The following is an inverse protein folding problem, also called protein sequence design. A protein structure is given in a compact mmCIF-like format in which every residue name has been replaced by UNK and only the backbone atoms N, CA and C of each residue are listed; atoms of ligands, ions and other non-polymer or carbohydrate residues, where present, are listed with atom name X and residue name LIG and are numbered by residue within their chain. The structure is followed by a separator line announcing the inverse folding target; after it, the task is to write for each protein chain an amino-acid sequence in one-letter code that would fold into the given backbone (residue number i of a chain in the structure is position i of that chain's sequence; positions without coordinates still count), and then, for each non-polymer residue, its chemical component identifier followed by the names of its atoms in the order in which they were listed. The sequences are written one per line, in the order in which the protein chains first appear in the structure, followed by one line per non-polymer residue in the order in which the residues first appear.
data_IF_407626793811
#
_entry.id   IF_407626793811
#
_cell.length_a   1.000
_cell.length_b   1.000
_cell.length_c   1.000
_cell.angle_alpha   90.00
_cell.angle_beta   90.00
_cell.angle_gamma   90.00
#
_symmetry.space_group_name_H-M   'P 1'
#
loop_
_entity.id
_entity.type
_entity.pdbx_description
1 polymer ?
#
# COMPACT_ATOMS: atom_id res chain seq x y z
N UNK A 1 -0.15 21.25 20.73
CA UNK A 1 0.47 20.05 19.80
C UNK A 1 -0.53 19.79 18.28
N UNK A 2 -1.54 20.04 18.26
CA UNK A 2 -2.10 19.80 16.69
C UNK A 2 -1.15 20.71 15.81
N UNK A 3 -0.93 21.94 15.82
CA UNK A 3 0.08 22.54 14.81
C UNK A 3 0.86 21.37 14.27
N UNK A 4 1.54 20.68 15.24
CA UNK A 4 2.94 20.03 14.64
C UNK A 4 1.86 19.09 13.84
N UNK A 5 1.01 18.10 14.34
CA UNK A 5 0.60 17.10 13.60
C UNK A 5 -0.22 17.82 12.15
N UNK A 6 -0.32 19.03 12.18
CA UNK A 6 -0.79 19.31 10.27
C UNK A 6 0.34 20.00 9.81
N UNK A 7 0.84 20.61 10.27
CA UNK A 7 2.09 20.85 9.55
C UNK A 7 3.41 20.13 9.05
N UNK A 8 3.33 18.80 9.65
CA UNK A 8 4.83 17.72 9.73
C UNK A 8 5.74 18.62 9.79
N UNK A 9 6.23 19.50 10.60
CA UNK A 9 7.57 20.20 10.52
C UNK A 9 8.61 19.03 11.28
N UNK A 10 8.05 17.89 11.96
CA UNK A 10 9.03 17.48 12.29
C UNK A 10 8.04 16.16 11.89
N UNK A 11 8.80 14.81 12.30
CA UNK A 11 8.41 13.93 12.10
C UNK A 11 7.52 13.23 13.13
N UNK A 12 5.99 12.68 12.60
CA UNK A 12 4.69 12.32 13.38
C UNK A 12 5.66 11.25 14.49
N UNK A 13 6.10 10.67 14.08
CA UNK A 13 6.93 9.72 15.74
C UNK A 13 7.53 10.65 16.97
N UNK A 14 8.31 11.42 16.30
CA UNK A 14 9.24 12.55 16.91
C UNK A 14 8.49 13.86 17.83
N UNK A 15 7.08 13.92 16.98
CA UNK A 15 5.99 14.88 17.32
C UNK A 15 5.32 13.98 18.44
N UNK A 16 4.82 13.01 18.51
CA UNK A 16 4.06 11.85 19.33
C UNK A 16 5.02 11.50 20.46
N UNK A 17 6.33 11.95 20.82
CA UNK A 17 7.16 11.98 21.96
C UNK A 17 7.38 12.84 22.45
N UNK A 18 6.65 14.14 22.08
CA UNK A 18 7.00 15.85 22.54
C UNK A 18 6.06 15.49 24.04
N UNK A 19 4.76 14.83 24.04
CA UNK A 19 4.22 14.97 25.48
C UNK A 19 5.39 14.06 26.55
N UNK A 20 6.03 13.11 26.06
CA UNK A 20 7.36 12.25 26.98
C UNK A 20 7.90 13.03 27.74
N UNK A 21 8.40 14.35 26.97
CA UNK A 21 9.51 15.29 27.42
C UNK A 21 8.75 16.40 28.36
N UNK A 22 8.03 17.39 27.59
CA UNK A 22 7.11 18.09 28.16
C UNK A 22 6.34 18.21 29.43
N UNK A 23 5.74 17.28 29.48
CA UNK A 23 5.15 16.78 30.51
C UNK A 23 5.33 16.78 31.73
N UNK A 24 6.88 15.75 32.17
CA UNK A 24 7.36 15.88 33.28
C UNK A 24 8.30 17.57 33.14
N UNK A 25 8.76 18.22 32.51
CA UNK A 25 9.33 19.59 33.12
C UNK A 25 8.51 20.35 33.49
N UNK A 26 7.24 20.51 32.70
CA UNK A 26 6.12 21.04 33.07
C UNK A 26 5.35 20.36 34.52
N UNK A 27 5.53 19.50 35.17
CA UNK A 27 5.51 19.37 36.38
C UNK A 27 4.03 18.82 36.82
N UNK A 28 3.60 18.12 35.24
CA UNK A 28 2.25 17.54 34.85
C UNK A 28 2.02 16.31 35.32
N UNK A 29 2.74 15.80 35.33
CA UNK A 29 2.51 13.88 35.18
C UNK A 29 3.74 13.62 35.07
N UNK A 30 4.51 12.98 35.88
CA UNK A 30 5.68 11.66 36.05
C UNK A 30 6.06 10.90 35.02
N UNK A 31 7.49 11.12 34.72
CA UNK A 31 7.45 10.57 33.35
C UNK A 31 7.34 9.07 33.34
N UNK A 32 7.34 8.27 34.74
CA UNK A 32 6.84 6.97 35.05
C UNK A 32 5.28 6.50 34.78
N UNK A 33 4.83 7.46 34.78
CA UNK A 33 2.94 7.34 34.31
C UNK A 33 2.94 7.32 33.29
N UNK A 34 3.76 8.25 33.06
CA UNK A 34 3.40 8.62 31.24
C UNK A 34 3.72 7.59 30.15
N UNK A 35 4.79 6.66 30.94
CA UNK A 35 5.07 5.73 29.85
C UNK A 35 4.97 4.66 29.73
N UNK A 36 4.01 4.22 31.03
CA UNK A 36 2.64 3.27 31.21
C UNK A 36 1.49 3.80 30.05
N UNK A 37 1.01 4.80 29.43
CA UNK A 37 0.37 4.97 28.55
C UNK A 37 0.54 4.89 27.45
N UNK A 38 1.84 4.86 26.92
CA UNK A 38 2.05 4.50 25.59
C UNK A 38 2.47 3.35 25.45
N UNK A 39 1.97 2.20 26.03
CA UNK A 39 2.27 0.79 26.42
C UNK A 39 1.02 -0.09 26.03
N UNK A 40 -0.04 0.37 25.47
CA UNK A 40 -1.07 0.35 25.05
C UNK A 40 -1.04 -0.99 24.54
N UNK A 41 -2.19 -2.51 24.60
CA UNK A 41 -2.17 -3.46 24.06
C UNK A 41 -2.42 -3.49 22.78
N UNK A 42 -3.40 -2.07 22.26
CA UNK A 42 -3.03 -2.00 20.55
C UNK A 42 -2.32 -1.95 19.91
N UNK A 43 -0.76 -1.02 20.94
CA UNK A 43 0.77 -0.61 20.05
C UNK A 43 1.21 -2.11 19.73
N UNK A 44 0.93 -3.21 21.14
CA UNK A 44 1.21 -4.83 21.09
C UNK A 44 0.61 -5.39 19.99
N UNK A 45 -0.43 -5.31 19.61
CA UNK A 45 -1.56 -5.91 18.17
C UNK A 45 -0.50 -5.37 17.20
N UNK A 46 -0.44 -4.28 16.94
CA UNK A 46 -0.05 -3.22 15.62
C UNK A 46 1.76 -4.37 16.13
N UNK A 47 2.66 -4.21 16.61
CA UNK A 47 3.82 -4.77 16.64
C UNK A 47 3.62 -6.13 16.34
N UNK A 48 2.90 -7.07 17.01
CA UNK A 48 2.81 -8.40 16.32
C UNK A 48 2.14 -8.38 14.76
N UNK A 49 0.82 -7.46 14.38
CA UNK A 49 1.19 -7.42 12.92
C UNK A 49 2.02 -7.06 11.99
N UNK A 50 2.77 -6.30 12.39
CA UNK A 50 3.97 -5.76 11.61
C UNK A 50 5.10 -6.82 11.36
N UNK A 51 5.27 -7.84 12.64
CA UNK A 51 6.27 -9.10 12.61
C UNK A 51 5.70 -9.82 11.37
N UNK A 52 4.34 -10.28 11.59
CA UNK A 52 3.53 -11.16 10.65
C UNK A 52 3.61 -10.93 9.06
N UNK A 53 3.59 -9.41 8.78
CA UNK A 53 3.64 -8.48 7.79
C UNK A 53 4.67 -8.73 7.41
N UNK A 54 6.21 -8.42 7.59
CA UNK A 54 7.29 -8.66 7.32
C UNK A 54 7.60 -10.63 7.12
N UNK A 55 7.21 -11.47 8.46
CA UNK A 55 6.87 -12.91 7.63
C UNK A 55 6.38 -13.20 6.45
N UNK A 56 5.41 -12.60 6.01
CA UNK A 56 4.74 -12.84 4.86
C UNK A 56 5.38 -12.30 3.52
N UNK A 57 5.84 -11.11 3.81
CA UNK A 57 6.91 -10.60 2.82
C UNK A 57 7.91 -11.06 2.92
N UNK A 58 8.91 -11.92 3.39
CA UNK A 58 9.80 -12.72 3.39
C UNK A 58 9.81 -13.47 2.58
N UNK A 59 8.59 -14.06 2.67
CA UNK A 59 8.18 -15.60 1.45
C UNK A 59 7.58 -15.48 0.20
N UNK A 60 7.76 -13.89 -0.07
CA UNK A 60 7.07 -13.06 -1.15
C UNK A 60 5.41 -13.70 -1.33
N UNK A 61 4.64 -14.62 -0.32
CA UNK A 61 3.83 -14.82 -0.54
C UNK A 61 2.23 -14.07 -0.27
N UNK A 62 2.23 -13.23 -0.60
CA UNK A 62 1.56 -11.58 -0.74
C UNK A 62 1.66 -11.46 -2.40
N UNK A 63 2.87 -11.78 -3.17
CA UNK A 63 2.76 -11.74 -4.64
C UNK A 63 2.12 -12.69 -5.22
N UNK A 64 2.23 -13.83 -4.63
CA UNK A 64 1.94 -15.44 -4.96
C UNK A 64 0.74 -14.99 -5.29
N UNK A 65 -0.28 -14.70 -3.80
CA UNK A 65 -1.60 -14.87 -3.87
C UNK A 65 -2.11 -13.46 -5.33
N UNK A 66 -1.53 -12.41 -4.95
CA UNK A 66 -1.78 -11.49 -5.78
C UNK A 66 -2.14 -12.24 -6.94
N UNK A 67 -0.56 -12.97 -7.71
CA UNK A 67 -0.59 -13.29 -9.13
C UNK A 67 -1.58 -14.48 -9.20
N UNK A 68 -1.81 -15.28 -8.18
CA UNK A 68 -2.90 -16.43 -8.64
C UNK A 68 -4.54 -15.75 -8.61
N UNK A 69 -4.99 -14.52 -7.46
CA UNK A 69 -5.96 -13.78 -7.85
C UNK A 69 -6.12 -13.03 -9.38
N UNK A 70 -5.16 -12.46 -10.14
CA UNK A 70 -5.17 -12.17 -11.48
C UNK A 70 -5.28 -13.46 -12.33
N UNK A 71 -4.76 -14.60 -12.27
CA UNK A 71 -4.79 -15.61 -13.12
C UNK A 71 -6.23 -16.49 -13.07
N UNK A 72 -6.57 -16.12 -12.45
CA UNK A 72 -7.86 -16.24 -12.13
C UNK A 72 -9.41 -15.77 -12.75
N UNK A 73 -8.60 -14.26 -12.75
CA UNK A 73 -9.64 -13.52 -13.60
C UNK A 73 -9.75 -13.00 -15.18
N UNK A 74 -8.63 -13.76 -15.86
CA UNK A 74 -8.50 -13.89 -16.90
C UNK A 74 -7.61 -12.79 -17.77
N UNK A 75 -7.88 -12.71 -19.22
CA UNK A 75 -7.49 -11.61 -20.19
C UNK A 75 -7.90 -10.52 -20.11
N UNK A 76 -9.44 -10.53 -20.34
CA UNK A 76 -10.18 -9.44 -20.48
C UNK A 76 -9.92 -7.96 -19.78
N UNK A 77 -9.35 -7.15 -20.31
CA UNK A 77 -8.99 -5.57 -19.44
C UNK A 77 -10.38 -5.17 -18.52
N UNK A 78 -11.10 -5.60 -18.50
CA UNK A 78 -12.23 -5.56 -17.45
C UNK A 78 -12.15 -6.51 -16.11
N UNK A 79 -12.08 -7.22 -16.47
CA UNK A 79 -12.00 -8.27 -15.40
C UNK A 79 -10.15 -8.53 -14.96
N UNK A 80 -9.36 -7.76 -15.60
CA UNK A 80 -8.11 -7.68 -15.18
C UNK A 80 -8.07 -6.44 -14.38
N UNK A 81 -8.95 -5.49 -14.42
CA UNK A 81 -9.01 -4.53 -13.68
C UNK A 81 -8.94 -4.74 -12.07
N UNK A 82 -11.20 -5.45 -12.07
CA UNK A 82 -11.18 -5.61 -11.23
C UNK A 82 -10.53 -6.79 -10.49
N UNK A 83 -9.71 -7.70 -11.09
CA UNK A 83 -8.57 -8.43 -10.21
C UNK A 83 -7.57 -7.85 -9.62
N UNK A 84 -7.43 -6.53 -10.18
CA UNK A 84 -6.08 -5.94 -9.51
C UNK A 84 -7.13 -5.30 -8.31
N UNK A 85 -8.14 -4.24 -8.76
CA UNK A 85 -8.78 -4.09 -7.59
C UNK A 85 -9.08 -5.07 -6.33
N UNK A 86 -9.60 -6.46 -6.77
CA UNK A 86 -9.98 -7.47 -5.12
C UNK A 86 -8.95 -7.61 -4.81
N UNK A 87 -7.45 -7.95 -5.41
CA UNK A 87 -6.51 -8.39 -5.00
C UNK A 87 -5.59 -7.60 -4.30
N UNK A 88 -5.46 -6.53 -4.15
CA UNK A 88 -5.36 -5.13 -3.98
C UNK A 88 -5.98 -4.73 -2.50
N UNK A 89 -7.19 -4.87 -2.54
CA UNK A 89 -7.94 -4.75 -1.26
C UNK A 89 -7.50 -5.56 -0.22
N UNK A 90 -7.83 -7.05 -0.90
CA UNK A 90 -7.33 -8.27 -0.37
C UNK A 90 -5.97 -8.34 0.78
N UNK A 91 -4.63 -7.78 0.07
CA UNK A 91 -3.67 -8.13 0.61
C UNK A 91 -3.53 -6.72 1.70
N UNK A 92 -4.33 -5.20 1.10
CA UNK A 92 -4.14 -4.19 2.00
C UNK A 92 -5.13 -4.48 3.27
N UNK A 93 -5.93 -5.62 3.51
CA UNK A 93 -6.20 -5.92 4.80
C UNK A 93 -5.33 -6.29 5.61
N UNK A 94 -4.54 -7.15 5.43
CA UNK A 94 -3.22 -7.32 6.32
C UNK A 94 -1.59 -6.36 6.48
N UNK A 95 -1.62 -5.71 5.33
CA UNK A 95 -0.61 -5.32 4.70
C UNK A 95 -1.22 -3.55 5.38
N UNK A 96 0.09 -3.04 5.39
CA UNK A 96 0.15 -1.44 5.32
C UNK A 96 -0.73 -0.73 3.53
N UNK A 97 -1.70 0.17 3.95
CA UNK A 97 -1.91 0.57 2.25
C UNK A 97 -0.83 1.37 1.25
N UNK A 98 0.54 1.96 2.31
CA UNK A 98 1.57 2.23 1.38
C UNK A 98 2.13 1.05 1.12
N UNK A 99 2.15 0.18 1.99
CA UNK A 99 3.45 -1.05 1.20
C UNK A 99 2.65 -1.93 0.23
N UNK A 100 1.16 -1.78 0.58
CA UNK A 100 0.47 -3.20 -0.69
C UNK A 100 0.34 -1.94 -2.14
N UNK A 101 0.16 -0.62 -2.10
CA UNK A 101 0.56 -0.14 -3.27
C UNK A 101 1.59 -0.09 -3.65
N UNK A 102 2.90 -0.16 -3.24
CA UNK A 102 4.40 -0.18 -3.50
C UNK A 102 4.69 -1.25 -4.43
N UNK A 103 4.02 -2.27 -3.95
CA UNK A 103 4.21 -3.60 -4.28
C UNK A 103 3.40 -4.15 -5.57
N UNK A 104 2.41 -3.62 -5.63
CA UNK A 104 1.85 -3.55 -6.75
C UNK A 104 1.51 -2.95 -7.93
N UNK A 105 2.55 -1.73 -7.72
CA UNK A 105 3.54 -0.61 -8.23
C UNK A 105 3.82 -1.25 -9.92
N UNK A 106 5.22 -2.12 -9.31
CA UNK A 106 5.68 -2.91 -10.27
C UNK A 106 5.18 -4.03 -11.00
N UNK A 107 3.92 -4.68 -10.15
CA UNK A 107 3.50 -5.92 -10.90
C UNK A 107 2.70 -5.25 -12.19
N UNK A 108 1.77 -3.96 -12.19
CA UNK A 108 1.14 -3.42 -12.84
C UNK A 108 1.33 -2.89 -13.85
N UNK A 109 3.42 -2.33 -13.65
CA UNK A 109 3.55 -1.74 -14.50
C UNK A 109 4.02 -3.20 -15.61
N UNK A 110 4.40 -4.29 -15.31
CA UNK A 110 4.95 -5.63 -15.30
C UNK A 110 3.85 -6.05 -17.05
N UNK A 111 2.65 -6.21 -15.90
CA UNK A 111 1.80 -6.22 -17.29
C UNK A 111 0.90 -5.57 -17.67
N UNK A 112 1.11 -4.47 -17.75
CA UNK A 112 0.90 -3.76 -18.64
C UNK A 112 1.44 -3.38 -19.39
N UNK A 113 3.10 -3.65 -19.44
CA UNK A 113 4.15 -3.65 -20.44
C UNK A 113 4.02 -4.99 -21.69
N UNK A 114 3.71 -6.04 -21.20
CA UNK A 114 3.58 -7.24 -21.70
C UNK A 114 2.14 -6.71 -22.18
N UNK A 115 1.04 -6.48 -22.07
CA UNK A 115 -0.10 -5.99 -22.55
C UNK A 115 0.22 -5.15 -23.72
N UNK A 116 0.84 -4.45 -24.19
CA UNK A 116 1.26 -2.89 -24.71
C UNK A 116 2.01 -4.36 -25.94
N UNK A 117 3.14 -5.06 -25.57
CA UNK A 117 4.23 -5.45 -25.80
C UNK A 117 2.90 -6.75 -27.24
N UNK A 118 2.22 -7.49 -26.21
CA UNK A 118 1.03 -8.09 -27.43
C UNK A 118 0.69 -7.41 -28.07
N UNK A 119 -0.21 -6.34 -27.50
CA UNK A 119 -0.65 -5.75 -28.61
C UNK A 119 -0.21 -4.94 -29.94
N UNK A 120 1.70 -4.71 -29.80
CA UNK A 120 1.62 -4.08 -30.79
C UNK A 120 2.42 -5.01 -31.84
N UNK A 121 2.64 -6.15 -31.59
CA UNK A 121 2.78 -7.72 -32.02
C UNK A 121 1.63 -7.77 -32.97
N UNK A 122 0.79 -7.63 -32.63
CA UNK A 122 -0.61 -8.05 -33.58
C UNK A 122 -0.95 -7.29 -34.41
N UNK A 123 -0.78 -5.76 -34.10
CA UNK A 123 -0.88 -4.90 -35.04
C UNK A 123 0.23 -4.15 -36.13
N UNK A 124 1.45 -4.67 -35.75
CA UNK A 124 2.79 -4.27 -37.11
C UNK A 124 3.07 -6.27 -37.16
N UNK A 125 3.18 -6.42 -38.22
CA UNK A 125 3.66 -7.89 -38.82
C UNK A 125 4.87 -7.61 -38.20
N UNK A 126 5.87 -9.36 -37.80
CA UNK A 126 6.45 -9.53 -36.61
C UNK A 126 7.94 -9.45 -37.16
N UNK A 127 7.96 -8.04 -38.16
CA UNK A 127 9.32 -7.89 -38.62
C UNK A 127 10.51 -6.50 -37.95
N UNK A 128 9.81 -5.57 -37.34
CA UNK A 128 10.37 -4.75 -36.82
C UNK A 128 9.96 -4.17 -34.59
N UNK A 129 10.61 -5.73 -34.19
CA UNK A 129 10.64 -5.12 -32.94
C UNK A 129 12.11 -6.34 -32.34
N UNK A 130 12.96 -5.95 -32.83
CA UNK A 130 14.16 -6.02 -31.98
C UNK A 130 14.43 -5.29 -30.75
N UNK A 131 14.42 -6.16 -29.84
CA UNK A 131 14.98 -5.74 -28.50
C UNK A 131 15.77 -4.80 -28.33
N UNK A 132 14.73 -3.67 -27.93
CA UNK A 132 15.34 -1.96 -27.07
C UNK A 132 14.92 -2.33 -25.81
N UNK A 133 15.44 -2.90 -24.77
CA UNK A 133 15.53 -2.48 -23.71
C UNK A 133 14.11 -1.95 -22.70
N UNK A 134 13.38 -3.21 -22.43
CA UNK A 134 11.74 -3.31 -21.47
C UNK A 134 11.95 -2.00 -20.22
N UNK A 135 13.11 -1.41 -19.60
CA UNK A 135 13.11 -0.46 -18.59
C UNK A 135 12.76 0.80 -19.71
N UNK A 136 13.12 1.15 -20.85
CA UNK A 136 12.71 2.11 -21.24
C UNK A 136 11.38 2.62 -22.37
N UNK A 137 10.72 1.42 -21.98
CA UNK A 137 9.17 1.69 -23.10
C UNK A 137 8.21 2.16 -21.62
N UNK A 138 8.62 2.07 -20.57
CA UNK A 138 7.55 2.05 -19.49
C UNK A 138 6.74 3.46 -19.26
N UNK A 139 7.85 4.01 -19.84
CA UNK A 139 7.26 6.03 -19.66
C UNK A 139 7.42 7.08 -20.43
N UNK A 140 7.47 6.47 -22.22
CA UNK A 140 8.21 7.74 -22.74
C UNK A 140 7.16 7.39 -24.12
N UNK A 141 6.48 6.47 -24.32
CA UNK A 141 5.70 6.40 -25.53
C UNK A 141 4.10 5.92 -25.52
N UNK A 142 3.18 6.22 -24.71
CA UNK A 142 2.08 5.78 -24.88
C UNK A 142 0.73 6.64 -25.19
N UNK A 143 0.86 6.65 -26.55
CA UNK A 143 -0.77 7.38 -27.19
C UNK A 143 -1.75 7.77 -26.67
N UNK A 144 -2.54 8.62 -26.41
CA UNK A 144 -3.30 9.10 -25.70
C UNK A 144 -4.85 8.45 -24.62
N UNK A 145 -5.11 7.27 -25.51
CA UNK A 145 -5.45 6.26 -25.38
C UNK A 145 -5.78 5.32 -24.05
N UNK A 146 -4.25 4.75 -24.59
CA UNK A 146 -3.79 3.81 -23.65
C UNK A 146 -2.84 4.10 -22.32
N UNK A 147 -2.52 5.67 -22.34
CA UNK A 147 -2.10 6.06 -21.00
C UNK A 147 -3.36 6.32 -19.93
N UNK A 148 -4.82 6.57 -20.54
CA UNK A 148 -5.20 6.64 -19.61
C UNK A 148 -6.06 5.10 -18.63
N UNK A 149 -6.08 4.34 -19.50
CA UNK A 149 -6.22 2.73 -19.02
C UNK A 149 -5.31 2.76 -17.86
N UNK A 150 -4.15 3.30 -17.91
CA UNK A 150 -2.62 2.63 -16.96
C UNK A 150 -3.00 3.37 -15.83
N UNK A 151 -3.27 5.44 -16.31
CA UNK A 151 -3.67 6.28 -15.32
C UNK A 151 -4.88 5.41 -14.40
N UNK A 152 -6.06 5.04 -14.64
CA UNK A 152 -7.08 4.47 -14.35
C UNK A 152 -6.83 3.06 -13.47
N UNK A 153 -5.90 2.45 -13.98
CA UNK A 153 -5.19 0.92 -13.25
C UNK A 153 -4.71 1.46 -11.96
N UNK A 154 -3.67 2.58 -12.20
CA UNK A 154 -3.12 2.76 -10.84
C UNK A 154 -3.94 3.82 -9.64
N UNK A 155 -4.67 4.71 -10.48
CA UNK A 155 -5.51 5.34 -9.39
C UNK A 155 -6.72 4.05 -9.12
N UNK A 156 -6.78 3.16 -9.36
CA UNK A 156 -8.03 2.22 -9.05
C UNK A 156 -7.39 1.78 -7.85
N UNK A 157 -6.09 0.84 -8.15
CA UNK A 157 -5.00 0.14 -6.63
C UNK A 157 -5.05 1.15 -5.92
N UNK A 158 -4.60 2.50 -5.83
CA UNK A 158 -4.58 3.21 -4.79
C UNK A 158 -5.91 3.58 -3.70
N UNK A 159 -7.17 3.50 -4.62
CA UNK A 159 -8.43 3.62 -4.25
C UNK A 159 -8.53 2.20 -3.45
N UNK A 160 -8.44 0.72 -4.17
CA UNK A 160 -8.87 0.00 -3.62
C UNK A 160 -7.86 -0.55 -2.21
N UNK A 161 -6.08 0.04 -1.90
CA UNK A 161 -5.76 -0.20 -1.30
C UNK A 161 -5.80 0.14 0.10
N UNK A 162 -6.33 2.36 -0.08
CA UNK A 162 -7.34 2.64 0.85
C UNK A 162 -8.54 1.77 1.62
N UNK A 163 -9.79 1.10 1.04
CA UNK A 163 -10.50 0.72 0.85
C UNK A 163 -10.21 -0.85 1.83
N UNK A 164 -9.21 -1.12 1.17
CA UNK A 164 -9.13 -2.74 1.90
C UNK A 164 -8.20 -2.46 3.38
N UNK A 165 -7.78 -1.11 3.56
CA UNK A 165 -6.85 -1.08 4.84
C UNK A 165 -8.20 -0.75 5.80
N UNK A 166 -9.53 -0.70 5.20
CA UNK A 166 -10.93 -0.42 6.48
C UNK A 166 -11.30 -1.52 7.34
N UNK A 167 -11.23 -2.64 6.52
CA UNK A 167 -11.54 -4.20 6.79
C UNK A 167 -11.62 -4.54 7.91
N UNK A 168 -10.01 -4.23 8.46
CA UNK A 168 -9.76 -5.11 9.98
C UNK A 168 -9.10 -4.22 10.40
N UNK A 169 -9.02 -4.68 12.10
CA UNK A 169 -8.30 -3.61 12.93
C UNK A 169 -6.56 -3.10 12.66
N UNK A 170 -6.30 -3.99 11.80
CA UNK A 170 -4.62 -3.82 11.42
C UNK A 170 -4.26 -3.72 10.36
N UNK A 171 -5.51 -3.34 9.61
CA UNK A 171 -4.93 -2.51 7.94
C UNK A 171 -4.66 -1.32 8.25
N UNK A 172 -4.95 -0.51 8.97
CA UNK A 172 -4.37 1.22 9.48
C UNK A 172 -4.81 1.56 10.75
N UNK A 173 -3.78 2.07 11.03
CA UNK A 173 -3.01 3.18 12.35
C UNK A 173 -4.66 3.89 13.08
N UNK A 174 -5.44 4.22 12.24
CA UNK A 174 -6.30 4.74 12.27
C UNK A 174 -7.54 3.86 13.08
N UNK A 175 -7.58 2.45 12.75
CA UNK A 175 -8.70 1.40 13.09
C UNK A 175 -8.40 1.20 14.85
N UNK A 176 -6.82 0.92 14.86
CA UNK A 176 -6.33 0.55 16.09
C UNK A 176 -6.20 1.89 16.97
N UNK A 177 -6.12 2.55 16.73
CA UNK A 177 -6.91 4.16 17.14
C UNK A 177 -7.97 4.10 18.22
N UNK A 178 -8.55 3.95 17.14
CA UNK A 178 -10.36 3.52 17.12
C UNK A 178 -10.57 2.96 18.76
N UNK A 179 -9.72 1.64 18.19
CA UNK A 179 -9.79 0.25 19.08
C UNK A 179 -9.46 0.77 20.24
N UNK A 180 -8.13 1.14 20.54
CA UNK A 180 -7.70 1.41 21.73
C UNK A 180 -8.92 2.26 22.21
N UNK A 181 -9.42 3.31 21.81
CA UNK A 181 -10.68 4.47 22.38
C UNK A 181 -11.94 3.36 22.50
N UNK A 182 -11.94 2.38 22.20
CA UNK A 182 -13.32 1.72 22.35
C UNK A 182 -13.10 0.42 23.73
N UNK A 183 -11.99 0.07 23.79
CA UNK A 183 -10.97 -0.72 24.87
C UNK A 183 -11.24 -0.24 26.14
N UNK A 184 -11.30 1.15 26.29
CA UNK A 184 -10.90 2.44 27.39
C UNK A 184 -12.52 2.15 28.03
#
# INVERSE_FOLDING_TARGET
MSFLWITEIIPMAATALIPMVAYPIFGILEAKELCFEYLTDANFVFFGSLIMAIGIESVNLHERIALMILMATGTNPRWLMLGFQVSTAFLSMFMSNTATAAMMLPIVTSVICELDYCRRKHKKGAENVVKRDIEEICLKDSKEKDRNTYKCLLLSICFSASIGGISTIIGTGPNLIMAAFLDE
#
